data_IF_432856453502
#
_entry.id   IF_432856453502
#
_cell.length_a   1.000
_cell.length_b   1.000
_cell.length_c   1.000
_cell.angle_alpha   90.00
_cell.angle_beta   90.00
_cell.angle_gamma   90.00
#
_symmetry.space_group_name_H-M   'P 1'
#
loop_
_entity.id
_entity.type
_entity.pdbx_description
1 polymer ?
#
# COMPACT_ATOMS: atom_id res chain seq x y z
N UNK A 1 -88.84 -36.50 -10.55
CA UNK A 1 -88.61 -35.95 -9.42
C UNK A 1 -86.73 -35.43 -9.73
N UNK A 2 -86.24 -34.45 -10.42
CA UNK A 2 -84.67 -34.37 -10.34
C UNK A 2 -84.38 -34.06 -8.91
N UNK A 3 -83.00 -34.55 -8.76
CA UNK A 3 -82.10 -34.06 -7.78
C UNK A 3 -80.71 -33.68 -8.23
N UNK A 4 -80.80 -32.09 -8.16
CA UNK A 4 -79.72 -31.46 -8.68
C UNK A 4 -78.45 -31.37 -7.38
N UNK A 5 -77.06 -32.37 -7.85
CA UNK A 5 -76.10 -32.18 -7.10
C UNK A 5 -75.36 -31.28 -7.30
N UNK A 6 -74.96 -30.45 -6.40
CA UNK A 6 -74.01 -29.21 -6.74
C UNK A 6 -72.67 -29.71 -5.77
N UNK A 7 -71.53 -29.51 -7.45
CA UNK A 7 -70.58 -29.58 -6.82
C UNK A 7 -69.83 -28.54 -6.35
N UNK A 8 -69.19 -28.79 -4.99
CA UNK A 8 -68.27 -27.72 -4.69
C UNK A 8 -66.91 -27.72 -5.54
N UNK A 9 -66.48 -27.00 -5.68
CA UNK A 9 -64.86 -26.95 -6.47
C UNK A 9 -63.92 -25.74 -5.20
N UNK A 10 -63.63 -26.99 -4.50
CA UNK A 10 -62.73 -26.02 -3.82
C UNK A 10 -61.34 -25.81 -4.65
N UNK A 11 -60.78 -24.67 -4.24
CA UNK A 11 -60.08 -23.81 -5.07
C UNK A 11 -58.77 -23.96 -3.99
N UNK A 12 -57.76 -24.86 -3.71
CA UNK A 12 -56.24 -24.99 -3.08
C UNK A 12 -55.53 -23.72 -3.55
N UNK A 13 -55.73 -22.38 -3.14
CA UNK A 13 -54.51 -21.74 -2.89
C UNK A 13 -53.20 -22.08 -2.61
N UNK A 14 -52.12 -22.64 -3.44
CA UNK A 14 -50.79 -22.98 -3.18
C UNK A 14 -49.83 -21.54 -2.82
N UNK A 15 -50.00 -21.43 -1.57
CA UNK A 15 -48.78 -20.12 -0.98
C UNK A 15 -47.75 -20.73 -1.53
N UNK A 16 -46.90 -20.10 -1.99
CA UNK A 16 -45.42 -20.29 -2.54
C UNK A 16 -44.98 -19.88 -1.76
N UNK A 17 -44.43 -19.89 -0.67
CA UNK A 17 -43.30 -19.83 0.46
C UNK A 17 -41.83 -19.49 -0.28
N UNK A 18 -41.57 -18.31 -0.50
CA UNK A 18 -40.24 -18.04 -1.32
C UNK A 18 -39.46 -17.79 0.17
N UNK A 19 -38.81 -19.46 0.34
CA UNK A 19 -37.66 -19.48 1.50
C UNK A 19 -36.63 -17.55 1.01
N UNK A 20 -36.12 -17.04 1.10
CA UNK A 20 -35.13 -16.51 1.56
C UNK A 20 -33.88 -17.28 1.17
N UNK A 21 -33.01 -17.63 -0.32
CA UNK A 21 -32.20 -18.66 0.07
C UNK A 21 -31.12 -17.73 0.73
N UNK A 22 -30.49 -18.14 1.89
CA UNK A 22 -29.45 -18.19 2.48
C UNK A 22 -28.29 -17.28 1.47
N UNK A 23 -28.36 -16.36 1.02
CA UNK A 23 -26.75 -15.98 -0.38
C UNK A 23 -25.65 -16.64 0.36
N UNK A 24 -25.30 -17.64 -0.31
CA UNK A 24 -23.45 -18.28 0.09
C UNK A 24 -22.46 -17.10 0.45
N UNK A 25 -22.34 -16.96 1.45
CA UNK A 25 -21.35 -16.05 2.09
C UNK A 25 -19.90 -15.72 0.95
N UNK A 26 -20.13 -14.61 0.03
CA UNK A 26 -18.97 -14.29 -0.70
C UNK A 26 -17.28 -14.29 -0.14
N UNK A 27 -16.44 -15.31 -0.36
CA UNK A 27 -15.29 -15.31 -0.16
C UNK A 27 -14.43 -14.49 -1.44
N UNK A 28 -13.29 -14.16 -1.12
CA UNK A 28 -12.43 -13.13 -1.36
C UNK A 28 -11.01 -13.48 -0.87
N UNK A 29 -10.33 -14.31 -1.86
CA UNK A 29 -8.96 -14.30 -1.99
C UNK A 29 -8.10 -13.47 -1.91
N UNK A 30 -7.21 -13.05 -0.67
CA UNK A 30 -6.25 -12.00 -0.58
C UNK A 30 -4.49 -12.82 -0.03
N UNK A 31 -3.84 -12.04 -0.72
CA UNK A 31 -2.31 -11.75 -0.77
C UNK A 31 -2.05 -10.33 0.28
N UNK A 32 -0.89 -10.59 1.21
CA UNK A 32 -0.05 -9.38 0.94
C UNK A 32 1.47 -9.43 0.63
N UNK A 33 2.09 -8.44 0.92
CA UNK A 33 3.60 -8.07 0.21
C UNK A 33 4.57 -7.96 1.43
N UNK A 34 4.28 -8.02 2.22
CA UNK A 34 5.44 -8.79 3.55
C UNK A 34 5.44 -9.66 4.55
N UNK A 35 6.36 -10.86 4.90
CA UNK A 35 6.17 -12.06 5.78
C UNK A 35 4.97 -11.70 6.84
N UNK A 36 3.82 -12.77 7.58
CA UNK A 36 3.17 -12.86 8.12
C UNK A 36 3.42 -11.74 9.44
N UNK A 37 4.73 -11.50 9.86
CA UNK A 37 5.25 -10.65 11.10
C UNK A 37 5.37 -9.59 11.26
N UNK A 38 5.58 -9.01 9.95
CA UNK A 38 5.83 -7.76 9.61
C UNK A 38 4.61 -6.68 9.88
N UNK A 39 5.06 -5.72 10.74
CA UNK A 39 4.34 -4.81 10.75
C UNK A 39 2.78 -4.26 9.51
N UNK A 40 3.21 -4.47 8.26
CA UNK A 40 2.60 -4.08 7.00
C UNK A 40 1.55 -5.03 7.53
N UNK A 41 2.23 -6.21 6.99
CA UNK A 41 1.07 -7.78 6.90
C UNK A 41 0.05 -7.35 8.26
N UNK A 42 0.67 -7.06 9.08
CA UNK A 42 -0.37 -7.00 10.88
C UNK A 42 -1.20 -6.28 10.66
N UNK A 43 -1.09 -4.97 9.86
CA UNK A 43 -2.34 -4.00 9.53
C UNK A 43 -3.02 -4.54 9.19
N UNK A 44 -2.78 -5.24 7.52
CA UNK A 44 -3.77 -5.56 6.83
C UNK A 44 -4.46 -6.93 7.41
N UNK A 45 -3.74 -7.28 8.44
CA UNK A 45 -4.37 -9.33 8.70
C UNK A 45 -5.37 -8.03 10.13
N UNK A 46 -5.11 -6.90 10.86
CA UNK A 46 -6.26 -6.30 11.14
C UNK A 46 -7.27 -6.07 10.79
N UNK A 47 -7.53 -5.27 9.36
CA UNK A 47 -8.27 -5.08 8.24
C UNK A 47 -9.26 -6.29 8.22
N UNK A 48 -8.56 -7.07 7.80
CA UNK A 48 -9.11 -8.57 7.08
C UNK A 48 -10.00 -8.73 8.74
N UNK A 49 -9.58 -9.28 9.79
CA UNK A 49 -10.76 -9.41 10.77
C UNK A 49 -11.47 -8.62 11.39
N UNK A 50 -11.38 -7.53 10.94
CA UNK A 50 -12.89 -6.28 11.14
C UNK A 50 -13.93 -6.33 9.74
N UNK A 51 -12.91 -7.32 8.81
CA UNK A 51 -14.34 -7.07 7.50
C UNK A 51 -15.05 -8.35 7.81
N UNK A 52 -14.19 -9.29 8.19
CA UNK A 52 -14.66 -11.07 8.72
C UNK A 52 -15.78 -10.61 9.53
N UNK A 53 -15.30 -9.94 10.44
CA UNK A 53 -16.63 -9.85 11.93
C UNK A 53 -17.83 -8.79 11.28
N UNK A 54 -17.98 -7.75 10.32
CA UNK A 54 -18.85 -7.24 9.80
C UNK A 54 -19.33 -7.64 9.00
N UNK A 55 -18.91 -8.53 8.00
CA UNK A 55 -19.79 -8.95 6.77
C UNK A 55 -20.18 -11.01 7.24
N UNK A 56 -19.76 -11.14 8.40
CA UNK A 56 -20.57 -12.28 8.58
C UNK A 56 -21.75 -12.87 8.35
N UNK A 57 -21.53 -13.79 7.08
CA UNK A 57 -23.02 -14.84 6.63
C UNK A 57 -22.92 -13.87 4.82
N UNK A 58 -22.23 -12.65 4.98
CA UNK A 58 -22.31 -12.19 3.65
C UNK A 58 -21.30 -11.90 2.40
N UNK A 59 -20.31 -11.86 3.39
CA UNK A 59 -18.91 -11.79 2.75
C UNK A 59 -17.34 -11.97 3.95
N UNK A 60 -16.43 -12.88 3.53
CA UNK A 60 -14.99 -13.05 3.91
C UNK A 60 -14.22 -13.01 3.31
N UNK A 61 -12.90 -12.47 3.94
CA UNK A 61 -11.47 -11.98 3.55
C UNK A 61 -10.72 -13.75 3.65
N UNK A 62 -10.42 -14.31 2.65
CA UNK A 62 -9.63 -15.46 3.28
C UNK A 62 -7.91 -15.16 2.56
N UNK A 63 -7.06 -15.13 3.60
CA UNK A 63 -5.64 -14.07 3.53
C UNK A 63 -5.03 -15.96 2.67
N UNK A 64 -4.56 -15.96 2.05
CA UNK A 64 -3.41 -16.91 1.15
C UNK A 64 -2.19 -17.15 1.23
N UNK A 65 -1.68 -15.91 1.60
CA UNK A 65 -0.91 -15.34 2.31
C UNK A 65 0.53 -14.27 1.71
N UNK A 66 1.42 -14.55 2.34
CA UNK A 66 2.57 -13.11 1.38
C UNK A 66 3.11 -13.69 0.50
N UNK A 67 4.97 -13.04 0.64
CA UNK A 67 5.55 -13.32 -0.73
C UNK A 67 5.90 -14.59 -0.96
N UNK A 68 5.57 -15.91 0.06
CA UNK A 68 5.60 -16.73 -0.27
C UNK A 68 4.95 -17.39 -0.98
N UNK A 69 4.16 -17.28 -1.07
CA UNK A 69 2.38 -17.39 -2.02
C UNK A 69 2.94 -16.43 -3.50
N UNK A 70 2.96 -15.21 -3.35
CA UNK A 70 3.13 -14.84 -4.75
C UNK A 70 3.89 -13.66 -4.19
N UNK A 71 5.13 -13.40 -5.44
CA UNK A 71 5.94 -12.55 -5.25
C UNK A 71 5.79 -11.18 -4.99
N UNK A 72 5.60 -10.08 -4.75
CA UNK A 72 4.91 -8.79 -4.33
C UNK A 72 5.32 -8.22 -5.65
N UNK A 73 6.43 -8.34 -6.35
CA UNK A 73 6.39 -7.33 -8.05
C UNK A 73 5.49 -7.95 -9.20
N UNK A 74 4.83 -9.22 -8.69
CA UNK A 74 3.79 -10.20 -9.75
C UNK A 74 2.63 -9.79 -9.09
N UNK A 75 1.94 -9.20 -8.17
CA UNK A 75 0.82 -8.84 -7.40
C UNK A 75 -0.29 -8.29 -7.92
N UNK A 76 0.36 -7.29 -8.60
CA UNK A 76 -0.11 -6.20 -9.77
C UNK A 76 -1.20 -7.11 -10.75
N UNK A 77 -0.23 -7.40 -11.66
CA UNK A 77 -0.50 -8.48 -12.63
C UNK A 77 -1.47 -9.66 -12.52
N UNK A 78 -1.09 -10.44 -11.15
CA UNK A 78 -1.93 -11.46 -10.98
C UNK A 78 -3.56 -11.00 -10.62
N UNK A 79 -3.51 -9.61 -9.85
CA UNK A 79 -5.21 -9.25 -9.19
C UNK A 79 -5.47 -8.60 -10.62
N UNK A 80 -4.82 -8.04 -11.59
CA UNK A 80 -5.31 -7.81 -13.02
C UNK A 80 -5.84 -8.91 -13.45
N UNK A 81 -5.30 -10.10 -14.01
CA UNK A 81 -5.84 -11.30 -14.33
C UNK A 81 -7.03 -12.05 -13.52
N UNK A 82 -7.05 -11.79 -12.62
CA UNK A 82 -8.49 -12.62 -11.57
C UNK A 82 -7.79 -14.01 -10.42
N UNK A 83 -6.43 -13.72 -11.21
CA UNK A 83 -5.45 -15.17 -10.34
C UNK A 83 -5.58 -14.59 -8.24
N UNK A 84 -5.58 -13.72 -7.84
CA UNK A 84 -6.29 -13.05 -6.66
C UNK A 84 -7.12 -11.79 -6.70
N UNK A 85 -8.20 -12.45 -5.94
CA UNK A 85 -9.36 -11.11 -5.99
C UNK A 85 -9.05 -9.72 -4.84
N UNK A 86 -7.46 -9.74 -3.72
CA UNK A 86 -7.38 -8.44 -3.41
C UNK A 86 -5.91 -8.80 -2.87
N UNK A 87 -5.51 -7.35 -2.68
CA UNK A 87 -3.85 -7.09 -2.31
C UNK A 87 -4.18 -6.32 -1.35
N UNK A 88 -2.77 -6.57 -0.63
CA UNK A 88 -2.63 -5.37 0.05
C UNK A 88 -1.30 -5.12 -0.19
N UNK A 89 -0.48 -3.75 -1.16
CA UNK A 89 0.53 -3.92 -1.72
C UNK A 89 0.44 -2.34 -2.18
N UNK A 90 2.04 -1.99 -1.70
CA UNK A 90 2.36 -0.66 -2.47
C UNK A 90 2.66 -0.39 -3.88
N UNK A 91 1.67 0.75 -4.42
CA UNK A 91 1.39 1.00 -5.62
C UNK A 91 2.99 1.34 -6.09
N UNK A 92 3.59 1.10 -5.54
CA UNK A 92 5.40 1.00 -6.16
C UNK A 92 5.78 0.05 -6.76
N UNK A 93 5.38 -1.12 -6.19
CA UNK A 93 5.57 -2.25 -6.66
C UNK A 93 5.22 -3.07 -8.33
N UNK A 94 4.20 -2.76 -8.44
CA UNK A 94 3.53 -2.58 -9.72
C UNK A 94 3.27 -1.34 -11.06
N UNK A 95 4.28 -0.19 -10.69
CA UNK A 95 4.47 1.30 -11.84
C UNK A 95 4.02 0.51 -13.27
N UNK A 96 5.07 -0.75 -13.59
CA UNK A 96 4.87 -0.89 -14.93
C UNK A 96 3.03 -0.96 -15.42
N UNK A 97 2.32 -1.00 -14.39
CA UNK A 97 0.99 -1.28 -14.70
C UNK A 97 0.03 -0.21 -14.64
N UNK A 98 0.55 0.66 -13.49
CA UNK A 98 -0.44 1.74 -13.15
C UNK A 98 0.60 3.10 -12.60
N UNK A 99 1.68 3.64 -13.90
CA UNK A 99 2.11 4.12 -12.96
C UNK A 99 2.44 5.63 -12.50
N UNK A 100 0.78 5.70 -12.37
CA UNK A 100 -0.17 6.70 -11.70
C UNK A 100 0.01 6.46 -10.32
N UNK A 101 0.05 5.53 -9.56
CA UNK A 101 0.18 4.93 -8.14
C UNK A 101 1.24 6.01 -7.65
N UNK A 102 2.10 6.03 -8.33
CA UNK A 102 3.38 6.67 -7.53
C UNK A 102 2.75 7.79 -6.90
N UNK A 103 1.84 8.34 -7.63
CA UNK A 103 1.08 10.06 -6.54
C UNK A 103 0.61 9.72 -5.04
N UNK A 104 0.80 8.29 -5.22
CA UNK A 104 0.14 8.23 -3.23
C UNK A 104 1.75 8.46 -2.61
N UNK A 105 2.60 7.83 -3.18
CA UNK A 105 3.82 8.51 -2.80
C UNK A 105 4.64 9.63 -2.86
N UNK A 106 4.25 9.97 -3.89
CA UNK A 106 4.61 11.90 -3.57
C UNK A 106 3.52 12.53 -3.27
N UNK A 107 2.35 12.13 -2.47
CA UNK A 107 1.58 12.82 -2.03
C UNK A 107 2.28 13.78 -0.90
N UNK A 108 1.32 15.51 -0.86
CA UNK A 108 1.81 16.10 0.14
C UNK A 108 0.83 16.35 1.42
N UNK A 109 -0.47 15.07 0.61
CA UNK A 109 -1.79 15.11 1.16
C UNK A 109 -2.17 13.94 2.05
N UNK A 110 -2.77 14.09 3.06
CA UNK A 110 -3.91 12.49 3.71
C UNK A 110 -4.76 11.77 3.06
N UNK A 111 -4.70 10.59 3.39
CA UNK A 111 -5.78 9.77 2.09
C UNK A 111 -7.01 10.55 2.62
N UNK A 112 -7.26 11.15 3.63
CA UNK A 112 -8.55 11.73 3.44
C UNK A 112 -8.77 13.35 3.04
N UNK A 113 -7.50 14.14 2.73
CA UNK A 113 -7.71 15.30 1.86
C UNK A 113 -7.57 14.33 0.33
N UNK A 114 -7.11 13.70 0.14
CA UNK A 114 -7.04 12.51 -1.15
C UNK A 114 -8.73 12.89 -2.15
N UNK A 115 -9.26 12.01 -1.01
CA UNK A 115 -10.53 11.60 -1.22
C UNK A 115 -12.02 12.99 -1.23
N UNK A 116 -11.56 13.59 -0.24
CA UNK A 116 -12.24 15.48 -0.52
C UNK A 116 -12.31 16.27 -1.53
N UNK A 117 -10.77 16.24 -2.08
CA UNK A 117 -10.56 16.88 -2.84
C UNK A 117 -10.51 16.36 -4.51
N UNK A 118 -11.25 14.59 -4.26
CA UNK A 118 -11.85 14.51 -5.57
C UNK A 118 -10.27 13.23 -6.40
N UNK A 119 -9.46 13.43 -5.42
CA UNK A 119 -7.77 12.94 -6.07
C UNK A 119 -8.28 11.34 -6.39
N UNK A 120 -9.34 10.74 -4.94
CA UNK A 120 -9.56 9.59 -4.72
C UNK A 120 -10.12 8.79 -5.91
N UNK A 121 -11.37 9.55 -6.35
CA UNK A 121 -12.38 9.31 -7.87
C UNK A 121 -11.10 9.16 -9.19
N UNK A 122 -10.30 10.28 -9.16
CA UNK A 122 -9.52 10.60 -10.01
C UNK A 122 -8.61 9.12 -10.11
N UNK A 123 -8.29 8.44 -9.40
CA UNK A 123 -6.84 7.28 -9.18
C UNK A 123 -7.90 5.90 -8.79
N UNK A 124 -9.65 5.85 -8.69
CA UNK A 124 -10.52 4.91 -9.23
C UNK A 124 -10.71 4.71 -10.45
N UNK A 125 -10.50 5.54 -11.57
CA UNK A 125 -10.62 5.75 -12.59
C UNK A 125 -9.42 5.66 -13.28
N UNK A 126 -8.35 5.58 -12.99
CA UNK A 126 -7.05 5.34 -13.78
C UNK A 126 -6.99 3.67 -13.09
N UNK A 127 -7.16 3.37 -11.99
CA UNK A 127 -6.73 1.83 -11.79
C UNK A 127 -7.24 1.01 -12.05
N UNK A 128 -8.95 0.99 -12.60
CA UNK A 128 -10.13 0.66 -13.28
C UNK A 128 -9.90 0.05 -14.37
N UNK A 129 -9.51 1.57 -15.15
CA UNK A 129 -9.06 1.42 -16.40
C UNK A 129 -7.88 0.43 -16.94
N UNK A 130 -6.38 0.27 -16.04
CA UNK A 130 -5.03 -0.18 -16.56
C UNK A 130 -4.78 -0.96 -15.83
N UNK A 131 -5.48 -1.01 -14.50
CA UNK A 131 -4.88 -2.13 -13.97
C UNK A 131 -6.12 -3.50 -13.35
N UNK A 132 -7.65 -3.19 -14.03
CA UNK A 132 -8.74 -3.64 -13.81
C UNK A 132 -8.88 -3.74 -12.40
N UNK A 133 -8.53 -2.67 -11.75
CA UNK A 133 -9.00 -2.77 -9.92
C UNK A 133 -9.79 -2.03 -9.55
N UNK A 134 -10.48 -2.16 -8.40
CA UNK A 134 -10.94 -1.24 -7.64
C UNK A 134 -10.12 -0.49 -6.62
N UNK A 135 -9.74 0.07 -6.22
CA UNK A 135 -9.37 0.80 -4.74
C UNK A 135 -10.14 0.44 -3.72
N UNK A 136 -10.00 0.63 -2.76
CA UNK A 136 -10.87 0.82 -1.33
C UNK A 136 -10.31 1.48 -0.07
N UNK A 137 -8.83 1.49 0.14
CA UNK A 137 -8.12 1.88 0.75
C UNK A 137 -6.62 2.40 0.65
N UNK A 138 -5.72 3.16 1.04
CA UNK A 138 -4.36 3.52 1.34
C UNK A 138 -4.18 3.91 2.88
N UNK A 139 -3.61 2.82 3.10
CA UNK A 139 -3.79 2.54 4.35
C UNK A 139 -2.08 3.01 4.88
N UNK A 140 -2.37 2.47 6.08
CA UNK A 140 -0.28 2.54 6.65
C UNK A 140 0.16 3.93 6.00
N UNK A 141 -0.34 5.00 5.72
CA UNK A 141 0.12 6.58 4.84
C UNK A 141 0.69 7.23 6.11
N UNK A 142 1.47 7.88 5.70
CA UNK A 142 2.47 8.83 6.68
C UNK A 142 3.92 8.19 7.12
N UNK A 143 3.91 6.89 6.97
CA UNK A 143 5.38 6.92 7.07
C UNK A 143 5.89 7.20 6.12
N UNK A 144 7.36 8.23 7.03
CA UNK A 144 8.64 8.43 6.13
C UNK A 144 9.27 7.56 5.28
N UNK A 145 9.75 7.67 4.39
CA UNK A 145 11.31 6.97 3.79
C UNK A 145 12.34 7.76 3.87
N UNK A 146 12.88 6.36 4.87
CA UNK A 146 14.62 7.62 4.98
C UNK A 146 15.94 6.68 4.60
N UNK A 147 17.07 6.94 4.29
CA UNK A 147 18.62 6.53 4.05
C UNK A 147 19.03 5.79 5.46
N UNK A 148 19.31 4.39 5.79
CA UNK A 148 19.94 4.30 6.81
C UNK A 148 21.40 3.88 6.14
N UNK A 149 22.01 3.96 6.99
CA UNK A 149 23.62 3.71 6.13
C UNK A 149 24.57 3.26 7.46
N UNK A 150 25.60 1.88 6.60
CA UNK A 150 26.50 1.26 8.18
C UNK A 150 27.04 1.83 8.77
N UNK A 151 27.76 2.73 8.01
CA UNK A 151 28.47 4.03 7.99
C UNK A 151 28.36 4.96 8.64
N UNK A 152 28.83 6.46 9.34
CA UNK A 152 28.59 7.58 8.91
C UNK A 152 28.77 8.40 7.77
N UNK A 153 27.53 8.76 7.01
CA UNK A 153 27.98 9.48 5.64
C UNK A 153 28.98 11.01 5.80
N UNK A 154 29.51 10.84 5.29
CA UNK A 154 30.58 12.48 4.91
C UNK A 154 29.33 13.00 4.53
N UNK A 155 29.21 14.27 5.61
CA UNK A 155 28.63 15.38 5.24
C UNK A 155 29.32 16.64 4.13
N UNK A 156 28.99 17.56 3.47
CA UNK A 156 28.97 18.66 2.93
C UNK A 156 28.99 19.98 3.82
N UNK A 157 29.63 20.85 2.90
CA UNK A 157 29.87 22.15 3.21
C UNK A 157 28.31 22.90 3.40
N UNK A 158 27.20 22.29 2.44
CA UNK A 158 26.20 22.78 2.05
C UNK A 158 25.24 22.28 3.36
N UNK A 159 25.24 21.64 3.81
CA UNK A 159 24.58 20.87 4.62
C UNK A 159 23.92 19.35 4.64
N UNK A 160 24.45 19.09 3.31
CA UNK A 160 24.00 17.71 2.58
C UNK A 160 25.10 16.67 3.23
N UNK A 161 25.05 15.61 2.25
CA UNK A 161 26.00 14.37 2.04
C UNK A 161 26.57 14.20 1.04
N UNK A 162 28.14 13.40 0.92
CA UNK A 162 28.13 12.68 -0.22
C UNK A 162 27.76 11.65 -0.61
N UNK A 163 27.04 11.63 -1.14
CA UNK A 163 25.81 10.31 -1.67
C UNK A 163 26.84 9.54 -2.64
N UNK A 164 28.08 10.29 -3.14
CA UNK A 164 28.58 9.28 -4.13
C UNK A 164 29.48 7.85 -3.91
N UNK A 165 29.40 8.26 -2.27
CA UNK A 165 30.24 7.22 -1.41
C UNK A 165 29.27 5.52 -1.31
N UNK A 166 28.22 6.15 -0.97
CA UNK A 166 26.77 5.14 -0.79
C UNK A 166 26.16 3.71 -2.35
N UNK A 167 26.90 2.66 -1.35
CA UNK A 167 25.95 1.66 -2.28
C UNK A 167 24.32 1.17 -1.90
N UNK A 168 23.30 2.29 -2.46
CA UNK A 168 22.33 1.94 -1.46
C UNK A 168 20.98 0.75 -2.06
N UNK A 169 20.54 0.41 -1.08
CA UNK A 169 19.32 -0.69 -1.60
C UNK A 169 18.71 0.29 -1.99
N UNK A 170 17.18 0.06 -2.88
CA UNK A 170 16.35 0.85 -3.35
C UNK A 170 15.24 -0.02 -3.39
N UNK A 171 13.94 -0.05 -3.75
CA UNK A 171 12.63 -0.10 -4.59
C UNK A 171 12.30 0.39 -5.83
N UNK A 172 12.13 0.28 -6.73
CA UNK A 172 11.74 0.71 -7.99
C UNK A 172 10.85 2.09 -7.75
N UNK A 173 10.81 2.53 -7.04
CA UNK A 173 9.84 3.66 -6.55
C UNK A 173 11.13 4.51 -6.30
N UNK A 174 11.91 4.79 -5.57
CA UNK A 174 12.57 5.71 -4.97
C UNK A 174 14.05 5.50 -5.97
N UNK A 175 14.22 4.71 -6.57
CA UNK A 175 15.57 4.49 -7.48
C UNK A 175 16.00 5.75 -8.62
N UNK A 176 15.58 5.97 -9.23
CA UNK A 176 15.30 7.53 -9.88
C UNK A 176 16.14 8.61 -8.88
N UNK A 177 15.35 8.87 -8.19
CA UNK A 177 15.66 9.62 -6.76
C UNK A 177 17.04 9.80 -6.47
N UNK A 178 17.29 8.74 -6.00
CA UNK A 178 18.82 8.03 -5.33
C UNK A 178 19.95 8.55 -6.58
N UNK A 179 19.82 7.37 -7.64
CA UNK A 179 20.88 7.94 -9.04
C UNK A 179 20.93 9.64 -8.98
N UNK A 180 19.79 10.51 -8.47
CA UNK A 180 19.64 11.62 -8.93
C UNK A 180 20.42 12.73 -7.98
N UNK A 181 20.65 11.88 -6.88
CA UNK A 181 21.62 12.08 -5.60
C UNK A 181 23.25 12.13 -5.92
N UNK A 182 23.60 10.82 -6.80
CA UNK A 182 24.64 10.40 -7.23
C UNK A 182 25.10 9.54 -6.63
N UNK A 183 24.23 8.36 -5.64
CA UNK A 183 24.68 7.14 -5.21
C UNK A 183 24.12 6.25 -6.43
N UNK A 184 25.39 5.04 -6.10
CA UNK A 184 25.13 3.95 -6.84
C UNK A 184 23.68 3.08 -6.26
N UNK A 185 22.58 3.22 -7.35
CA UNK A 185 21.57 2.30 -6.15
C UNK A 185 21.70 0.80 -6.90
N UNK A 186 21.15 0.12 -5.87
CA UNK A 186 20.83 -1.29 -6.39
C UNK A 186 19.44 -2.07 -5.81
N UNK A 187 18.63 -2.06 -6.79
CA UNK A 187 17.18 -2.49 -7.05
C UNK A 187 16.99 -4.42 -6.14
N UNK A 188 16.48 -4.31 -4.86
CA UNK A 188 15.96 -5.37 -4.29
C UNK A 188 14.99 -5.89 -3.48
N UNK A 189 14.72 -7.09 -3.58
CA UNK A 189 13.00 -7.49 -2.74
C UNK A 189 13.45 -7.13 -1.17
N UNK A 190 12.85 -6.75 -0.10
CA UNK A 190 13.05 -6.92 1.09
C UNK A 190 13.80 -7.96 1.57
N UNK A 191 13.40 -8.98 1.19
CA UNK A 191 13.64 -10.66 1.68
C UNK A 191 15.06 -10.71 1.44
N UNK A 192 15.74 -9.93 0.60
CA UNK A 192 17.32 -9.93 0.24
C UNK A 192 18.10 -8.92 0.74
N UNK A 193 17.84 -7.74 1.27
CA UNK A 193 18.20 -6.59 2.08
C UNK A 193 19.33 -7.21 3.39
N UNK A 194 18.63 -8.34 4.22
CA UNK A 194 19.49 -8.18 5.12
C UNK A 194 20.88 -9.21 4.90
N UNK A 195 21.09 -10.20 4.00
CA UNK A 195 22.08 -10.75 3.19
C UNK A 195 23.22 -9.78 2.53
N UNK A 196 22.07 -8.60 1.40
CA UNK A 196 23.22 -7.83 0.92
C UNK A 196 23.92 -6.88 1.66
N UNK A 197 23.27 -6.41 3.10
CA UNK A 197 23.91 -5.70 4.50
C UNK A 197 24.89 -6.17 5.04
N UNK A 198 24.82 -7.50 5.14
CA UNK A 198 25.35 -8.54 6.19
C UNK A 198 26.97 -9.13 5.23
N UNK A 199 26.80 -8.79 3.78
CA UNK A 199 28.03 -9.13 3.02
C UNK A 199 28.50 -8.05 2.41
N UNK A 200 27.93 -7.16 2.55
CA UNK A 200 28.67 -5.23 1.97
C UNK A 200 28.19 -5.12 0.50
N UNK A 201 27.10 -6.13 0.02
CA UNK A 201 26.75 -5.83 -1.54
C UNK A 201 26.43 -4.10 -1.49
N UNK A 202 25.47 -3.92 0.00
CA UNK A 202 25.24 -2.43 0.15
C UNK A 202 25.83 -1.81 1.29
N UNK A 203 25.73 -0.91 0.95
CA UNK A 203 26.20 0.02 2.65
C UNK A 203 25.44 1.01 3.33
N UNK A 204 24.19 0.66 2.28
CA UNK A 204 22.92 1.64 2.99
C UNK A 204 21.34 1.24 2.35
N UNK A 205 20.52 1.31 2.73
CA UNK A 205 18.76 1.38 2.92
C UNK A 205 18.21 2.02 2.82
N UNK A 206 17.81 2.56 2.04
CA UNK A 206 16.06 3.04 2.31
C UNK A 206 14.91 2.51 1.88
N UNK A 207 14.45 2.62 3.01
CA UNK A 207 13.09 2.22 3.88
C UNK A 207 12.47 2.71 4.96
N UNK A 208 10.93 2.95 5.47
CA UNK A 208 10.42 3.16 6.33
C UNK A 208 10.93 3.20 8.06
N UNK A 209 11.07 3.90 8.72
CA UNK A 209 11.53 3.83 9.95
C UNK A 209 10.45 1.94 10.58
N UNK A 210 8.87 2.41 10.03
CA UNK A 210 7.80 1.75 10.60
C UNK A 210 8.46 -0.34 9.82
N UNK A 211 8.74 -0.91 10.73
CA UNK A 211 8.91 -2.35 10.11
C UNK A 211 10.05 -2.53 10.17
N UNK A 212 11.44 -1.86 10.31
CA UNK A 212 12.88 -1.62 10.02
C UNK A 212 13.50 -2.60 10.79
N UNK A 213 13.33 -2.57 12.31
CA UNK A 213 13.93 -3.86 13.09
C UNK A 213 13.14 -4.80 12.89
N UNK A 214 12.17 -4.95 12.57
CA UNK A 214 11.32 -6.70 12.25
C UNK A 214 11.74 -7.22 11.36
N UNK A 215 12.62 -6.84 10.38
CA UNK A 215 13.81 -7.10 9.25
C UNK A 215 15.19 -7.50 9.60
N UNK A 216 15.62 -7.41 11.27
CA UNK A 216 16.97 -6.83 11.95
C UNK A 216 17.91 -6.16 11.26
N UNK A 217 17.59 -5.27 9.96
CA UNK A 217 18.41 -4.41 9.37
C UNK A 217 19.46 -3.54 10.24
N UNK A 218 18.68 -3.08 11.75
CA UNK A 218 19.03 -2.25 12.21
C UNK A 218 20.56 -2.78 13.24
N UNK A 219 20.35 -4.14 12.79
CA UNK A 219 21.86 -4.71 13.43
C UNK A 219 23.21 -3.93 12.60
N UNK A 220 22.78 -3.65 11.46
CA UNK A 220 23.90 -3.11 10.55
C UNK A 220 24.05 -1.83 10.35
N UNK A 221 22.79 -1.24 10.48
CA UNK A 221 22.53 0.39 9.98
C UNK A 221 22.93 0.83 11.74
N UNK A 222 23.76 2.09 11.33
CA UNK A 222 24.03 2.60 12.58
C UNK A 222 23.65 4.28 12.42
N UNK A 223 23.12 4.62 11.19
CA UNK A 223 23.10 5.84 10.84
C UNK A 223 21.61 5.94 9.99
N UNK A 224 20.50 6.98 10.68
CA UNK A 224 19.32 7.46 9.78
C UNK A 224 20.00 8.93 9.06
N UNK A 225 19.46 8.96 7.87
CA UNK A 225 19.57 10.40 7.57
C UNK A 225 17.95 11.04 7.62
N UNK A 226 17.79 12.47 8.31
CA UNK A 226 17.04 12.97 7.88
C UNK A 226 16.77 14.26 7.48
N UNK A 227 15.88 14.58 7.08
CA UNK A 227 14.14 14.66 6.65
C UNK A 227 13.90 13.01 6.19
N UNK A 228 12.66 12.78 6.30
CA UNK A 228 12.11 11.56 5.61
C UNK A 228 12.15 11.83 3.83
N UNK A 229 11.57 11.26 3.18
CA UNK A 229 11.71 11.93 1.29
C UNK A 229 9.90 10.77 1.37
N UNK A 230 8.81 10.78 0.53
CA UNK A 230 8.07 10.37 0.06
C UNK A 230 7.15 9.77 1.48
N UNK A 231 6.21 9.28 0.71
CA UNK A 231 5.49 8.61 1.66
C UNK A 231 5.09 7.00 1.84
N UNK A 232 4.91 5.87 2.43
CA UNK A 232 3.92 4.85 2.12
C UNK A 232 2.73 4.91 1.39
N UNK A 233 2.80 4.06 0.20
CA UNK A 233 1.90 4.05 -0.12
C UNK A 233 1.35 2.97 -0.82
N UNK A 234 1.16 2.01 0.29
CA UNK A 234 0.32 0.65 0.65
C UNK A 234 -1.27 0.63 0.43
N UNK A 235 -1.22 0.10 -0.60
CA UNK A 235 -3.08 0.52 -1.24
C UNK A 235 -3.71 -1.04 -0.85
N UNK A 236 -5.01 -1.38 -0.03
CA UNK A 236 -6.17 -2.25 -0.60
C UNK A 236 -6.57 -1.81 -1.79
N UNK A 237 -6.59 -3.08 -2.63
CA UNK A 237 -7.50 -3.12 -4.14
C UNK A 237 -7.88 -4.72 -3.74
N UNK A 238 -9.00 -4.29 -4.98
CA UNK A 238 -9.92 -5.94 -5.65
C UNK A 238 -9.69 -5.99 -7.07
N UNK A 239 -9.78 -7.04 -7.12
CA UNK A 239 -9.79 -7.41 -9.21
C UNK A 239 -11.02 -6.71 -9.42
N UNK A 240 -11.43 -6.14 -10.80
CA UNK A 240 -12.74 -5.17 -10.68
C UNK A 240 -13.92 -6.00 -10.99
N UNK A 241 -13.34 -7.39 -11.70
CA UNK A 241 -15.03 -7.72 -11.86
C UNK A 241 -15.06 -8.69 -10.81
N UNK A 242 -13.68 -9.43 -9.64
CA UNK A 242 -14.35 -9.76 -8.54
C UNK A 242 -15.44 -8.60 -8.01
N UNK A 243 -15.21 -7.09 -7.71
CA UNK A 243 -15.90 -5.73 -6.80
C UNK A 243 -17.26 -5.70 -7.89
N UNK A 244 -17.38 -6.39 -9.13
CA UNK A 244 -18.52 -5.62 -9.48
C UNK A 244 -19.38 -6.82 -9.62
N UNK A 245 -18.73 -8.05 -9.29
CA UNK A 245 -20.16 -9.34 -8.85
C UNK A 245 -20.22 -9.22 -7.49
N UNK A 246 -19.97 -8.01 -6.52
CA UNK A 246 -19.96 -8.91 -5.18
C UNK A 246 -21.83 -7.99 -5.07
N UNK A 247 -22.42 -8.37 -4.28
CA UNK A 247 -23.69 -7.84 -3.58
C UNK A 247 -23.11 -5.91 -2.98
N UNK A 248 -24.40 -5.81 -3.12
CA UNK A 248 -24.20 -3.92 -2.50
C UNK A 248 -24.31 -4.14 -1.24
N UNK A 249 -24.68 -5.19 -0.39
CA UNK A 249 -24.05 -5.46 1.30
C UNK A 249 -23.12 -5.80 1.49
N UNK A 250 -22.13 -6.56 0.41
CA UNK A 250 -20.74 -7.01 0.88
C UNK A 250 -19.72 -5.43 0.15
N UNK A 251 -19.79 -5.09 -0.96
CA UNK A 251 -19.70 -4.15 -1.80
C UNK A 251 -19.58 -2.81 -0.19
N UNK A 252 -20.78 -2.18 0.33
CA UNK A 252 -21.18 -1.51 1.39
C UNK A 252 -19.71 -1.87 2.77
N UNK A 253 -20.31 -3.17 2.98
CA UNK A 253 -19.37 -3.90 4.42
C UNK A 253 -17.50 -3.30 4.32
N UNK A 254 -17.23 -3.53 2.99
CA UNK A 254 -16.10 -3.28 2.42
C UNK A 254 -15.63 -2.03 2.54
N UNK A 255 -16.59 -1.39 1.20
CA UNK A 255 -15.67 0.24 1.84
C UNK A 255 -15.96 0.86 3.11
N UNK A 256 -16.68 0.71 3.61
CA UNK A 256 -17.47 1.22 5.09
C UNK A 256 -15.88 1.14 5.41
N UNK A 257 -16.23 -0.43 6.12
CA UNK A 257 -14.48 -1.00 6.69
C UNK A 257 -13.17 -0.10 6.68
N UNK A 258 -13.17 -0.19 5.16
CA UNK A 258 -12.34 0.56 4.62
C UNK A 258 -11.82 1.85 4.81
N UNK A 259 -12.40 2.78 4.65
CA UNK A 259 -13.08 4.16 5.36
C UNK A 259 -12.24 4.21 6.41
N UNK A 260 -13.36 3.52 7.34
CA UNK A 260 -12.46 3.64 9.03
C UNK A 260 -10.90 3.21 9.17
N UNK A 261 -10.85 2.43 8.99
CA UNK A 261 -9.38 1.49 8.84
C UNK A 261 -8.27 2.08 8.08
N UNK A 262 -8.84 2.96 7.32
CA UNK A 262 -7.46 3.94 6.90
C UNK A 262 -7.28 4.75 7.77
N UNK A 263 -8.23 5.80 8.44
CA UNK A 263 -7.76 7.04 9.46
C UNK A 263 -7.08 6.04 10.10
N UNK A 264 -7.89 4.88 10.92
CA UNK A 264 -7.07 4.49 12.15
C UNK A 264 -6.01 3.62 11.96
N UNK A 265 -5.37 3.17 10.66
CA UNK A 265 -3.88 3.02 10.19
C UNK A 265 -2.84 4.31 10.39
N UNK A 266 -3.50 5.48 9.76
CA UNK A 266 -3.03 6.66 9.60
C UNK A 266 -2.16 6.78 11.17
N UNK A 267 -3.30 6.91 12.07
CA UNK A 267 -3.53 7.40 13.48
C UNK A 267 -2.32 6.18 14.18
N UNK A 268 -2.57 4.89 14.12
CA UNK A 268 -1.32 4.04 14.32
C UNK A 268 0.09 4.55 13.88
N UNK A 269 0.20 4.41 12.79
CA UNK A 269 1.16 4.72 11.95
C UNK A 269 2.05 5.94 12.52
N UNK A 270 1.51 6.88 12.73
CA UNK A 270 1.88 8.25 13.48
C UNK A 270 2.89 8.07 15.02
N UNK A 271 2.12 7.07 15.57
CA UNK A 271 2.67 6.25 16.95
C UNK A 271 3.41 5.72 17.12
N UNK A 272 3.26 4.59 16.24
CA UNK A 272 4.34 3.41 15.85
C UNK A 272 5.75 3.90 15.25
N UNK A 273 5.85 4.89 14.37
CA UNK A 273 7.01 5.71 13.78
C UNK A 273 7.63 6.14 14.89
N UNK A 274 7.04 7.15 15.29
CA UNK A 274 7.27 7.34 16.48
C UNK A 274 8.49 6.59 17.79
N UNK A 275 7.51 5.86 18.02
CA UNK A 275 8.06 4.81 19.19
C UNK A 275 8.93 3.60 18.63
N UNK A 276 9.11 3.30 17.36
CA UNK A 276 10.06 2.60 16.61
C UNK A 276 11.08 3.75 16.33
N UNK A 277 11.72 4.35 16.24
CA UNK A 277 12.21 5.44 15.73
C UNK A 277 13.43 5.64 17.48
N UNK A 278 12.37 5.84 18.36
CA UNK A 278 13.06 5.90 19.61
C UNK A 278 13.60 5.10 20.04
N UNK A 279 13.11 3.76 20.08
CA UNK A 279 13.39 2.37 20.28
C UNK A 279 15.03 2.35 19.38
N UNK A 280 14.97 2.21 18.36
CA UNK A 280 16.39 2.52 17.85
C UNK A 280 17.13 3.05 18.02
N UNK A 281 16.98 4.63 18.24
CA UNK A 281 17.82 5.33 18.66
C UNK A 281 18.00 5.24 20.70
N UNK A 282 17.27 4.30 21.09
CA UNK A 282 17.86 3.64 22.54
C UNK A 282 18.86 2.39 22.13
N UNK A 283 18.79 1.92 20.80
CA UNK A 283 19.83 0.54 20.88
C UNK A 283 20.98 1.19 19.80
N UNK A 284 21.30 2.76 19.99
CA UNK A 284 22.49 2.88 19.56
C UNK A 284 22.44 3.70 17.86
N UNK A 285 21.06 4.08 17.31
CA UNK A 285 21.10 4.38 16.02
C UNK A 285 21.52 5.99 16.29
N UNK A 286 22.27 6.71 15.03
CA UNK A 286 22.60 8.03 15.35
C UNK A 286 22.21 8.63 14.45
N UNK A 287 21.51 9.77 14.40
CA UNK A 287 20.78 10.71 13.40
C UNK A 287 21.67 11.84 12.53
N UNK A 288 21.74 11.52 11.53
CA UNK A 288 22.14 12.49 10.14
C UNK A 288 21.76 13.26 9.45
N UNK A 289 20.84 14.55 10.43
CA UNK A 289 19.99 15.82 9.88
C UNK A 289 20.59 16.39 9.30
N UNK A 290 20.25 16.09 7.49
CA UNK A 290 20.55 17.36 6.61
C UNK A 290 19.82 18.73 7.21
N UNK A 291 20.90 19.67 6.79
CA UNK A 291 20.60 21.40 6.75
C UNK A 291 20.62 22.16 5.20
N UNK A 292 20.43 23.26 5.33
CA UNK A 292 20.58 24.37 4.45
C UNK A 292 20.40 24.15 2.71
N UNK A 293 20.94 24.42 2.33
CA UNK A 293 20.66 24.01 0.72
C UNK A 293 21.22 22.47 0.19
N UNK A 294 21.79 21.44 1.21
CA UNK A 294 21.68 20.29 0.82
C UNK A 294 20.50 19.68 1.54
N UNK A 295 19.56 19.84 2.34
CA UNK A 295 18.49 19.58 2.35
C UNK A 295 17.37 20.07 1.39
N UNK A 296 17.71 20.91 1.08
CA UNK A 296 16.26 21.66 0.26
C UNK A 296 16.61 20.91 -1.10
N UNK A 297 17.89 20.62 -1.76
CA UNK A 297 18.17 20.06 -3.06
C UNK A 297 17.46 18.53 -2.69
N UNK A 298 17.77 17.84 -1.61
CA UNK A 298 17.72 16.17 -1.33
C UNK A 298 15.84 16.46 -1.48
N UNK A 299 14.98 17.15 -0.49
CA UNK A 299 13.67 17.50 -1.29
C UNK A 299 13.10 17.63 -2.39
N UNK A 300 13.19 18.57 -3.20
CA UNK A 300 13.38 19.25 -4.31
C UNK A 300 13.55 17.64 -4.93
N UNK A 301 14.83 17.44 -5.32
CA UNK A 301 15.16 16.15 -6.11
C UNK A 301 14.12 15.00 -5.58
N UNK A 302 13.67 14.78 -4.57
CA UNK A 302 12.63 13.44 -4.21
C UNK A 302 11.23 13.97 -4.94
N UNK A 303 10.76 14.86 -4.82
CA UNK A 303 9.94 15.31 -5.49
C UNK A 303 9.36 15.41 -6.96
N UNK A 304 10.66 15.85 -7.62
CA UNK A 304 10.49 16.30 -9.00
C UNK A 304 11.07 14.68 -9.53
N UNK A 305 11.30 13.75 -8.83
CA UNK A 305 12.36 12.55 -9.68
C UNK A 305 10.69 11.83 -9.72
N UNK A 306 9.74 11.95 -9.22
CA UNK A 306 8.38 11.29 -8.95
C UNK A 306 7.92 11.52 -9.92
N UNK A 307 7.35 13.35 -9.81
CA UNK A 307 6.40 13.78 -11.07
C UNK A 307 7.30 13.28 -12.44
N UNK A 308 8.59 13.60 -12.80
CA UNK A 308 9.05 13.35 -14.10
C UNK A 308 8.82 12.17 -14.72
N UNK A 309 9.11 11.17 -13.48
CA UNK A 309 9.38 9.56 -14.01
C UNK A 309 7.35 9.20 -14.12
N UNK A 310 6.56 9.58 -13.59
CA UNK A 310 5.31 9.32 -14.16
C UNK A 310 4.84 9.94 -15.40
N UNK A 311 5.28 11.49 -15.75
CA UNK A 311 5.10 12.20 -16.71
C UNK A 311 5.52 11.84 -18.30
N UNK A 312 7.02 10.79 -17.94
CA UNK A 312 7.56 9.98 -18.75
C UNK A 312 7.46 8.88 -19.41
N UNK A 313 6.11 8.21 -18.13
CA UNK A 313 5.66 6.91 -18.55
C UNK A 313 4.22 7.12 -19.53
N UNK A 314 3.41 8.29 -18.80
CA UNK A 314 2.38 8.47 -19.08
C UNK A 314 1.80 10.14 -18.64
N UNK A 315 1.74 11.18 -19.43
CA UNK A 315 1.24 12.17 -19.59
C UNK A 315 -0.05 12.67 -19.09
N UNK A 316 -0.73 11.65 -19.44
CA UNK A 316 -2.23 12.10 -19.67
C UNK A 316 -3.21 12.64 -18.38
N UNK A 317 -2.68 12.15 -17.32
CA UNK A 317 -3.47 12.44 -15.80
C UNK A 317 -2.13 13.58 -15.06
N UNK A 318 -1.19 13.54 -15.43
CA UNK A 318 -0.06 14.50 -14.56
C UNK A 318 -0.67 15.69 -14.01
N UNK A 319 -0.77 16.57 -14.44
CA UNK A 319 -2.17 18.00 -14.44
C UNK A 319 -2.82 17.98 -13.45
N UNK A 320 -3.60 16.80 -13.72
CA UNK A 320 -4.62 16.75 -12.92
C UNK A 320 -4.38 15.94 -11.61
N UNK A 321 -3.84 14.87 -11.22
CA UNK A 321 -3.02 14.24 -10.43
C UNK A 321 -1.89 15.80 -9.51
N UNK A 322 -1.26 16.42 -9.95
CA UNK A 322 -1.02 17.03 -9.20
C UNK A 322 -1.67 18.58 -8.69
N UNK A 323 -2.84 18.64 -8.80
CA UNK A 323 -3.65 19.09 -8.30
C UNK A 323 -4.13 18.87 -6.90
N UNK A 324 -4.44 17.38 -6.72
CA UNK A 324 -5.43 16.55 -5.82
C UNK A 324 -4.02 15.91 -4.64
N UNK A 325 -2.89 16.08 -5.33
CA UNK A 325 -1.51 14.87 -4.60
C UNK A 325 -0.68 15.99 -4.15
N UNK A 326 -0.44 17.01 -4.40
CA UNK A 326 0.87 18.24 -3.96
C UNK A 326 -0.41 19.85 -3.33
#
# INVERSE_FOLDING_TARGET
MRIIGKLFVSSALLALTVSPGLAKETTINAVHFTPAQNTYAQSFLKFVDEVNKAGKGVVKINVRGGPEVLPPDQQGEAQKNGLIDMLNTPAGLYLNLVPEGEAFSASTKSPEEVRENGGWDLMQKIYAKKGNAHLLAHIDAGAGFHIFTVDQPKKTDDGGIDWSKLKIRSSPLYRTFLENLGATVIVQSPGEIYTSLERGVVNANAYTILGYQSFGWDKFTKYRVDPSFFQTDVLISMNKDKWDSLSPEAQKILTDTAKSFEKESAEAVEKDTKEQAQQMIDAGQKIVTLSGKGKDEFLSKASKASWQRMESRDPTYISELRKHFQ
#
